data_IF_718304402673
#
_entry.id   IF_718304402673
#
_cell.length_a   1.000
_cell.length_b   1.000
_cell.length_c   1.000
_cell.angle_alpha   90.00
_cell.angle_beta   90.00
_cell.angle_gamma   90.00
#
_symmetry.space_group_name_H-M   'P 1'
#
loop_
_entity.id
_entity.type
_entity.pdbx_description
1 polymer ?
#
# COMPACT_ATOMS: atom_id res chain seq x y z
N UNK A 1 10.11 -25.76 -0.93
CA UNK A 1 10.17 -24.41 -0.08
C UNK A 1 10.82 -24.60 1.53
N UNK A 2 9.58 -25.07 1.97
CA UNK A 2 9.76 -25.39 4.21
C UNK A 2 10.84 -25.73 4.15
N UNK A 3 10.85 -27.02 3.64
CA UNK A 3 12.36 -27.95 4.17
C UNK A 3 13.39 -27.58 3.73
N UNK A 4 13.45 -26.45 2.29
CA UNK A 4 14.73 -26.08 1.95
C UNK A 4 15.24 -24.88 2.64
N UNK A 5 14.63 -24.40 3.23
CA UNK A 5 14.71 -23.21 4.19
C UNK A 5 15.12 -23.55 5.28
N UNK A 6 14.88 -24.79 6.15
CA UNK A 6 14.82 -25.47 7.11
C UNK A 6 16.65 -25.69 7.25
N UNK A 7 16.57 -26.33 5.94
CA UNK A 7 18.44 -27.14 5.76
C UNK A 7 19.10 -26.03 5.75
N UNK A 8 18.99 -25.39 4.64
CA UNK A 8 20.06 -24.12 4.68
C UNK A 8 20.18 -22.95 6.05
N UNK A 9 18.98 -22.86 6.33
CA UNK A 9 19.32 -22.16 7.94
C UNK A 9 20.74 -23.19 8.90
N UNK A 10 20.16 -24.42 8.82
CA UNK A 10 21.05 -25.39 9.56
C UNK A 10 22.28 -26.15 9.14
N UNK A 11 22.79 -25.10 7.78
CA UNK A 11 24.41 -25.24 6.97
C UNK A 11 24.78 -23.44 7.38
N UNK A 12 24.15 -22.93 7.59
CA UNK A 12 25.28 -21.77 7.93
C UNK A 12 25.66 -21.71 9.25
N UNK A 13 26.89 -21.46 8.66
CA UNK A 13 27.89 -21.12 10.11
C UNK A 13 28.03 -19.68 10.23
N UNK A 14 27.95 -19.60 12.09
CA UNK A 14 27.91 -17.54 12.06
C UNK A 14 28.86 -17.31 11.92
N UNK A 15 30.20 -18.56 12.34
CA UNK A 15 31.72 -17.93 12.82
C UNK A 15 32.55 -18.12 11.32
N UNK A 16 31.79 -18.50 10.30
CA UNK A 16 32.64 -18.11 8.80
C UNK A 16 33.44 -16.54 8.81
N UNK A 17 33.99 -16.75 8.02
CA UNK A 17 35.21 -15.75 7.51
C UNK A 17 33.90 -14.66 6.35
N UNK A 18 33.52 -13.78 6.75
CA UNK A 18 32.58 -13.02 5.91
C UNK A 18 33.20 -12.01 5.50
N UNK A 19 34.44 -11.88 5.56
CA UNK A 19 35.05 -10.28 5.14
C UNK A 19 35.34 -9.82 3.65
N UNK A 20 35.41 -11.02 2.58
CA UNK A 20 35.30 -11.05 1.42
C UNK A 20 33.71 -10.23 1.06
N UNK A 21 32.44 -11.23 1.45
CA UNK A 21 31.36 -10.59 1.36
C UNK A 21 31.05 -8.95 2.23
N UNK A 22 31.61 -8.66 2.80
CA UNK A 22 31.45 -7.30 3.64
C UNK A 22 32.21 -6.44 2.68
N UNK A 23 33.90 -6.91 2.14
CA UNK A 23 34.24 -5.64 1.52
C UNK A 23 33.98 -5.50 0.34
N UNK A 24 33.12 -6.08 -0.31
CA UNK A 24 32.44 -6.34 -1.91
C UNK A 24 31.44 -6.17 -2.10
N UNK A 25 30.27 -5.78 -0.57
CA UNK A 25 28.96 -4.99 -0.50
C UNK A 25 27.92 -6.32 -1.33
N UNK A 26 28.42 -7.69 -1.21
CA UNK A 26 27.69 -8.42 -2.23
C UNK A 26 26.46 -8.93 -1.61
N UNK A 27 26.59 -9.08 -0.51
CA UNK A 27 25.11 -8.86 0.50
C UNK A 27 24.39 -8.11 0.73
N UNK A 28 23.55 -7.81 0.14
CA UNK A 28 22.19 -6.74 0.40
C UNK A 28 21.66 -6.47 1.61
N UNK A 29 21.37 -7.58 1.97
CA UNK A 29 20.39 -7.07 2.96
C UNK A 29 21.02 -7.08 4.27
N UNK A 30 22.17 -7.82 4.56
CA UNK A 30 22.80 -7.91 6.08
C UNK A 30 24.15 -7.92 6.25
N UNK A 31 24.78 -7.57 4.79
CA UNK A 31 26.23 -7.29 4.97
C UNK A 31 27.28 -8.49 5.81
N UNK A 32 26.84 -9.36 5.47
CA UNK A 32 27.32 -10.39 5.53
C UNK A 32 26.93 -11.34 7.29
N UNK A 33 25.81 -10.60 7.95
CA UNK A 33 25.33 -11.24 8.91
C UNK A 33 24.59 -12.69 9.05
N UNK A 34 25.33 -13.66 8.87
CA UNK A 34 25.03 -14.94 8.91
C UNK A 34 23.83 -15.42 10.19
N UNK A 35 23.92 -14.65 11.24
CA UNK A 35 22.85 -14.48 11.73
C UNK A 35 21.40 -14.05 11.92
N UNK A 36 21.50 -13.12 11.13
CA UNK A 36 20.29 -12.38 10.77
C UNK A 36 19.51 -13.28 9.51
N UNK A 37 20.81 -13.93 8.35
CA UNK A 37 20.24 -14.85 7.28
C UNK A 37 19.30 -15.93 8.04
N UNK A 38 19.72 -16.34 8.94
CA UNK A 38 18.82 -17.89 9.64
C UNK A 38 17.76 -17.17 10.34
N UNK A 39 17.69 -15.91 10.69
CA UNK A 39 16.42 -15.42 11.39
C UNK A 39 15.59 -15.32 10.55
N UNK A 40 15.78 -14.98 9.07
CA UNK A 40 14.99 -14.41 7.94
C UNK A 40 14.59 -15.84 7.43
N UNK A 41 15.24 -16.84 7.36
CA UNK A 41 15.26 -18.20 6.64
C UNK A 41 13.89 -18.94 7.70
N UNK A 42 13.73 -18.31 8.84
CA UNK A 42 12.96 -19.14 9.97
C UNK A 42 11.85 -18.83 9.50
N UNK A 43 11.65 -16.98 9.35
CA UNK A 43 10.56 -16.31 9.47
C UNK A 43 10.23 -16.49 8.08
N UNK A 44 10.62 -16.85 6.47
CA UNK A 44 10.08 -17.17 5.63
C UNK A 44 9.25 -18.81 6.08
N UNK A 45 9.84 -19.42 6.72
CA UNK A 45 9.07 -20.74 7.17
C UNK A 45 7.81 -20.60 7.78
N UNK A 46 7.51 -19.31 8.55
CA UNK A 46 6.37 -19.46 9.22
C UNK A 46 5.18 -18.23 8.05
N UNK A 47 5.89 -18.47 7.48
CA UNK A 47 5.18 -17.45 6.38
C UNK A 47 4.73 -18.02 4.92
N UNK A 48 5.68 -19.08 5.36
CA UNK A 48 4.88 -20.01 4.08
C UNK A 48 4.02 -21.31 4.52
N UNK A 49 4.43 -21.80 6.12
CA UNK A 49 3.70 -22.26 6.52
C UNK A 49 2.25 -22.05 6.42
N UNK A 50 2.32 -21.10 7.42
CA UNK A 50 0.72 -19.87 7.10
C UNK A 50 -0.24 -19.97 5.89
N UNK A 51 0.50 -19.59 4.80
CA UNK A 51 -0.01 -20.05 3.45
C UNK A 51 -0.53 -21.00 3.15
N UNK A 52 0.11 -22.18 3.47
CA UNK A 52 -0.70 -23.35 3.65
C UNK A 52 -1.52 -23.93 4.37
N UNK A 53 -2.05 -23.00 5.11
CA UNK A 53 -2.98 -23.30 6.37
C UNK A 53 -4.73 -23.51 5.58
N UNK A 54 -4.93 -22.62 4.31
CA UNK A 54 -6.07 -22.65 3.60
C UNK A 54 -6.28 -24.15 2.68
N UNK A 55 -4.88 -24.96 2.31
CA UNK A 55 -4.89 -26.27 1.59
C UNK A 55 -4.40 -27.39 2.48
N UNK A 56 -3.31 -27.41 3.18
CA UNK A 56 -3.14 -28.58 4.05
C UNK A 56 -2.94 -27.99 5.52
N UNK A 57 -4.07 -27.82 6.51
CA UNK A 57 -4.20 -27.53 8.08
C UNK A 57 -3.10 -28.25 8.60
N UNK A 58 -3.23 -29.62 8.40
CA UNK A 58 -2.17 -30.34 9.20
C UNK A 58 -0.71 -30.34 8.88
N UNK A 59 -0.27 -30.17 8.17
CA UNK A 59 0.97 -29.81 7.25
C UNK A 59 1.59 -28.12 7.77
N UNK A 60 0.54 -27.23 7.47
CA UNK A 60 0.77 -25.90 7.82
C UNK A 60 0.53 -25.88 9.24
N UNK A 61 -0.15 -26.49 9.93
CA UNK A 61 0.62 -26.64 11.57
C UNK A 61 1.76 -27.19 11.69
N UNK A 62 2.08 -28.32 11.53
CA UNK A 62 3.66 -29.10 11.91
C UNK A 62 4.33 -28.57 11.78
N UNK A 63 4.54 -27.54 9.99
CA UNK A 63 5.47 -26.76 9.95
C UNK A 63 5.85 -25.62 10.52
N UNK A 64 4.72 -25.00 10.70
CA UNK A 64 4.77 -23.63 11.57
C UNK A 64 5.41 -23.66 13.07
N UNK A 65 5.17 -24.64 14.16
CA UNK A 65 5.29 -25.08 15.29
C UNK A 65 6.76 -25.79 14.67
N UNK A 66 7.03 -26.43 14.03
CA UNK A 66 8.78 -26.55 13.92
C UNK A 66 9.14 -25.51 13.38
N UNK A 67 9.25 -24.38 13.26
CA UNK A 67 9.53 -23.02 12.73
C UNK A 67 9.77 -22.26 13.99
N UNK A 68 8.75 -22.19 14.79
CA UNK A 68 8.56 -21.22 16.00
C UNK A 68 9.29 -21.74 17.11
N UNK A 69 9.29 -23.41 16.92
CA UNK A 69 10.09 -23.64 17.85
C UNK A 69 11.30 -23.63 18.19
N UNK A 70 12.13 -23.11 17.21
CA UNK A 70 13.42 -22.19 16.80
C UNK A 70 13.59 -21.06 17.90
N UNK A 71 12.54 -20.33 17.62
CA UNK A 71 12.41 -19.15 18.64
C UNK A 71 14.18 -17.96 17.81
N UNK A 72 13.82 -18.56 16.66
CA UNK A 72 15.26 -17.66 15.92
C UNK A 72 14.51 -17.42 14.74
N UNK A 73 13.26 -15.64 14.24
CA UNK A 73 13.15 -15.37 13.63
C UNK A 73 12.96 -13.69 14.14
N UNK A 74 12.93 -13.22 12.99
CA UNK A 74 12.82 -11.72 13.07
C UNK A 74 12.04 -11.38 13.91
N UNK A 75 12.35 -10.38 15.28
CA UNK A 75 11.56 -10.08 16.08
C UNK A 75 11.88 -8.47 16.18
N UNK A 76 13.37 -7.79 15.92
CA UNK A 76 13.37 -6.49 16.04
C UNK A 76 13.57 -5.58 14.80
N UNK A 77 13.62 -3.97 14.99
CA UNK A 77 13.98 -3.45 13.84
C UNK A 77 15.22 -3.56 13.12
N UNK A 78 16.56 -4.18 13.58
CA UNK A 78 17.64 -3.76 13.43
C UNK A 78 17.72 -5.33 12.65
N UNK A 79 17.05 -6.51 12.91
CA UNK A 79 16.88 -7.66 11.67
C UNK A 79 15.86 -7.65 10.55
N UNK A 80 15.70 -6.40 10.17
CA UNK A 80 14.63 -6.52 9.10
C UNK A 80 15.00 -7.13 7.90
N UNK A 81 14.37 -7.80 7.03
CA UNK A 81 14.97 -7.87 6.08
C UNK A 81 14.66 -6.73 4.73
N UNK A 82 15.58 -6.07 4.45
CA UNK A 82 15.30 -5.12 3.59
C UNK A 82 16.84 -4.55 2.82
N UNK A 83 16.67 -4.18 1.63
CA UNK A 83 17.51 -3.30 0.69
C UNK A 83 17.20 -2.16 0.64
N UNK A 84 18.53 -1.35 0.43
CA UNK A 84 18.71 0.28 -0.07
C UNK A 84 17.75 0.21 -1.25
N UNK A 85 17.07 0.97 -1.89
CA UNK A 85 16.91 1.32 -3.11
C UNK A 85 17.64 1.85 -3.81
N UNK A 86 17.99 1.69 -5.17
CA UNK A 86 18.78 2.70 -5.52
C UNK A 86 18.42 3.72 -6.90
N UNK A 87 17.90 5.08 -7.02
CA UNK A 87 17.14 5.47 -8.23
C UNK A 87 17.98 5.19 -9.66
N UNK A 88 17.19 5.92 -10.59
CA UNK A 88 17.24 5.65 -11.91
C UNK A 88 16.23 4.70 -12.81
N UNK A 89 16.09 4.99 -14.05
CA UNK A 89 15.12 4.27 -15.04
C UNK A 89 15.37 3.03 -15.17
N UNK A 90 15.96 2.69 -15.40
CA UNK A 90 17.06 0.98 -15.31
C UNK A 90 16.77 0.20 -14.72
N UNK A 91 16.76 0.70 -13.27
CA UNK A 91 16.44 -0.11 -12.08
C UNK A 91 14.93 -0.52 -11.49
N UNK A 92 14.81 -1.63 -10.89
CA UNK A 92 13.83 -1.69 -10.48
C UNK A 92 13.03 -0.48 -9.44
N UNK A 93 13.69 0.18 -8.57
CA UNK A 93 13.69 0.52 -7.61
C UNK A 93 13.16 1.97 -7.87
N UNK A 94 13.58 1.98 -9.48
CA UNK A 94 13.15 3.81 -10.15
C UNK A 94 11.85 3.76 -10.78
N UNK A 95 11.16 2.63 -10.58
CA UNK A 95 9.69 2.22 -10.70
C UNK A 95 8.86 3.02 -9.70
N UNK A 96 9.20 2.71 -8.88
CA UNK A 96 8.41 3.33 -7.36
C UNK A 96 8.85 4.12 -7.37
N UNK A 97 9.63 5.31 -7.55
CA UNK A 97 10.46 6.60 -7.46
C UNK A 97 9.88 7.31 -8.87
N UNK A 98 9.58 7.00 -9.87
CA UNK A 98 9.09 7.48 -11.11
C UNK A 98 7.75 8.56 -11.31
N UNK A 99 8.45 9.94 -11.47
CA UNK A 99 7.02 10.86 -11.34
C UNK A 99 6.00 10.52 -11.70
N UNK A 100 5.55 9.82 -13.05
CA UNK A 100 4.75 9.64 -13.16
C UNK A 100 3.71 8.88 -13.00
N UNK A 101 4.55 7.85 -11.77
CA UNK A 101 3.92 6.45 -11.00
C UNK A 101 3.18 6.94 -10.00
N UNK A 102 1.77 7.04 -10.44
CA UNK A 102 1.13 8.02 -9.34
C UNK A 102 0.85 7.19 -7.90
N UNK A 103 1.08 6.01 -7.99
CA UNK A 103 0.64 4.99 -6.79
C UNK A 103 -1.04 5.75 -5.93
N UNK A 104 -1.94 5.04 -6.54
CA UNK A 104 -2.97 5.25 -5.88
C UNK A 104 -3.57 5.00 -5.00
N UNK A 105 -4.24 4.95 -4.28
CA UNK A 105 -4.86 3.90 -2.85
C UNK A 105 -5.65 2.95 -3.36
N UNK A 106 -5.40 1.83 -3.32
CA UNK A 106 -6.56 1.06 -3.43
C UNK A 106 -7.88 0.57 -3.29
N UNK A 107 -8.45 0.39 -3.69
CA UNK A 107 -9.78 0.40 -3.03
C UNK A 107 -9.80 -0.43 -1.37
N UNK A 108 -9.35 -1.06 -1.68
CA UNK A 108 -9.61 -2.22 -0.44
C UNK A 108 -9.44 -1.54 0.41
N UNK A 109 -7.80 -1.02 0.49
CA UNK A 109 -7.01 -0.07 1.44
C UNK A 109 -7.98 1.44 1.70
N UNK A 110 -8.24 1.87 1.21
CA UNK A 110 -9.64 2.97 1.17
C UNK A 110 -9.98 2.37 2.40
N UNK A 111 -11.29 1.21 2.03
CA UNK A 111 -12.31 0.95 3.10
C UNK A 111 -12.05 0.27 4.28
N UNK A 112 -11.01 -0.03 3.92
CA UNK A 112 -10.27 -0.39 5.53
C UNK A 112 -10.19 1.20 6.13
N UNK A 113 -9.37 1.85 5.48
CA UNK A 113 -8.73 3.24 6.12
C UNK A 113 -10.12 4.32 6.78
N UNK A 114 -11.67 3.61 5.88
CA UNK A 114 -12.43 4.83 6.26
C UNK A 114 -13.51 4.00 6.55
N UNK A 115 -12.97 2.68 7.29
CA UNK A 115 -14.58 1.54 7.41
C UNK A 115 -14.58 0.94 8.60
N UNK A 116 -13.17 0.98 9.15
CA UNK A 116 -13.10 0.04 10.56
C UNK A 116 -12.82 1.40 11.42
N UNK A 117 -13.80 2.20 11.25
CA UNK A 117 -14.11 3.40 12.94
C UNK A 117 -12.84 4.42 13.60
N UNK A 118 -12.00 4.80 12.57
CA UNK A 118 -10.83 5.73 12.93
C UNK A 118 -11.19 6.92 13.35
N UNK A 119 -10.59 7.73 13.49
CA UNK A 119 -10.53 8.97 14.41
C UNK A 119 -11.04 10.12 13.84
N UNK A 120 -11.60 10.78 14.37
CA UNK A 120 -12.23 12.43 13.64
C UNK A 120 -10.57 12.78 12.51
N UNK A 121 -11.50 13.03 11.23
CA UNK A 121 -10.14 13.86 10.11
C UNK A 121 -9.85 14.89 10.98
N UNK A 122 -8.11 15.00 11.28
CA UNK A 122 -7.38 15.97 11.75
C UNK A 122 -7.14 16.92 10.14
N UNK A 123 -8.11 17.83 9.86
CA UNK A 123 -7.82 18.93 8.51
C UNK A 123 -6.97 19.64 8.75
N UNK A 124 -5.89 19.40 7.96
CA UNK A 124 -4.23 20.52 8.45
C UNK A 124 -4.90 21.83 8.45
N UNK A 125 -4.17 23.00 8.76
CA UNK A 125 -4.96 24.39 9.20
C UNK A 125 -4.75 25.06 8.40
N UNK A 126 -3.73 24.88 6.82
CA UNK A 126 -3.77 25.49 5.76
C UNK A 126 -4.53 25.24 4.95
N UNK A 127 -5.62 24.40 4.95
CA UNK A 127 -6.69 24.14 4.37
C UNK A 127 -8.01 23.78 4.91
N UNK A 128 -8.68 24.45 5.86
CA UNK A 128 -9.24 23.90 7.01
C UNK A 128 -10.86 25.10 6.57
N UNK A 129 -10.53 25.71 5.77
CA UNK A 129 -11.80 26.88 5.42
C UNK A 129 -11.96 25.92 4.19
N UNK A 130 -11.49 25.57 3.43
CA UNK A 130 -11.27 24.96 2.10
C UNK A 130 -12.56 23.62 1.94
N UNK A 131 -12.30 23.06 3.33
CA UNK A 131 -12.71 21.48 3.37
C UNK A 131 -14.07 21.22 3.91
N UNK A 132 -14.45 20.26 3.06
CA UNK A 132 -15.83 19.57 3.70
C UNK A 132 -15.54 18.47 3.73
N UNK A 133 -16.30 17.93 5.50
CA UNK A 133 -16.13 16.68 5.81
C UNK A 133 -17.51 15.98 5.37
N UNK A 134 -17.27 14.66 5.32
CA UNK A 134 -18.65 14.01 5.36
C UNK A 134 -18.47 12.72 6.04
N UNK A 135 -19.65 12.42 6.68
CA UNK A 135 -19.50 10.47 7.38
C UNK A 135 -19.29 9.65 6.15
N UNK A 136 -18.57 9.29 5.68
CA UNK A 136 -18.25 8.37 4.58
C UNK A 136 -18.62 6.92 4.71
N UNK A 137 -19.50 6.64 6.47
CA UNK A 137 -20.04 5.19 6.22
C UNK A 137 -21.44 5.71 5.83
N UNK A 138 -22.21 6.62 5.59
CA UNK A 138 -23.49 6.96 5.20
C UNK A 138 -23.43 7.48 3.74
N UNK A 139 -22.51 7.53 3.29
CA UNK A 139 -21.77 9.23 2.24
C UNK A 139 -21.11 7.79 1.48
N UNK A 140 -21.41 7.54 0.06
CA UNK A 140 -20.43 6.63 -1.19
C UNK A 140 -20.27 7.92 -2.06
N UNK A 141 -20.23 9.31 -1.72
CA UNK A 141 -19.97 9.91 -2.66
C UNK A 141 -21.16 9.83 -4.16
N UNK A 142 -20.80 11.09 -5.42
CA UNK A 142 -21.78 11.33 -6.32
C UNK A 142 -21.69 9.83 -6.96
N UNK A 143 -22.84 9.20 -7.15
CA UNK A 143 -23.53 8.00 -8.18
C UNK A 143 -23.65 8.99 -9.49
N UNK A 144 -22.78 8.51 -10.86
CA UNK A 144 -22.86 9.06 -11.95
C UNK A 144 -22.97 7.92 -12.61
N UNK A 145 -24.27 7.40 -13.34
CA UNK A 145 -25.16 6.78 -13.58
C UNK A 145 -24.39 6.44 -15.16
N UNK A 146 -24.33 7.71 -15.89
CA UNK A 146 -23.85 7.69 -17.35
C UNK A 146 -22.47 7.14 -17.45
N UNK A 147 -21.29 7.70 -16.48
CA UNK A 147 -20.29 7.27 -16.46
C UNK A 147 -19.71 6.02 -15.57
N UNK A 148 -20.69 4.92 -15.20
CA UNK A 148 -20.22 3.49 -14.66
C UNK A 148 -19.25 2.88 -15.57
N UNK A 149 -18.33 2.57 -15.27
CA UNK A 149 -17.65 1.30 -15.81
C UNK A 149 -18.26 0.23 -16.29
N UNK A 150 -17.74 -0.52 -17.73
CA UNK A 150 -18.62 -1.15 -18.27
C UNK A 150 -18.22 -2.93 -17.81
N UNK A 151 -16.54 -2.69 -17.38
CA UNK A 151 -16.21 -4.01 -16.92
C UNK A 151 -15.49 -3.68 -15.63
N UNK A 152 -15.52 -3.92 -14.06
CA UNK A 152 -15.02 -3.55 -13.39
C UNK A 152 -15.59 -4.49 -12.15
N UNK A 153 -14.84 -5.10 -11.53
CA UNK A 153 -15.34 -5.78 -10.20
C UNK A 153 -14.99 -4.73 -8.86
N UNK A 154 -14.49 -3.78 -9.02
CA UNK A 154 -14.57 -2.52 -8.34
C UNK A 154 -15.84 -1.79 -7.98
N UNK A 155 -16.26 -2.16 -6.16
CA UNK A 155 -17.95 -2.05 -5.87
C UNK A 155 -18.12 -0.67 -5.69
N UNK A 156 -16.68 0.18 -5.71
CA UNK A 156 -16.52 1.83 -5.59
C UNK A 156 -16.36 2.46 -7.21
N UNK A 157 -16.39 1.53 -8.20
CA UNK A 157 -16.81 2.39 -9.54
C UNK A 157 -18.21 3.26 -9.90
N UNK A 158 -18.04 4.26 -10.35
CA UNK A 158 -18.88 5.33 -10.81
C UNK A 158 -18.94 6.21 -9.49
N UNK A 159 -18.80 5.71 -8.19
CA UNK A 159 -18.65 6.83 -6.90
C UNK A 159 -17.58 7.52 -6.97
N UNK A 160 -18.41 8.75 -6.73
CA UNK A 160 -17.11 10.09 -6.53
C UNK A 160 -17.17 10.83 -5.02
N UNK A 161 -16.22 10.43 -4.13
CA UNK A 161 -16.23 11.04 -2.68
C UNK A 161 -15.93 12.75 -2.91
N UNK A 162 -16.67 13.49 -2.55
CA UNK A 162 -16.35 15.18 -2.98
C UNK A 162 -16.11 16.19 -1.92
N UNK A 163 -15.37 15.60 -1.09
CA UNK A 163 -15.11 15.72 0.54
C UNK A 163 -13.92 15.08 1.29
N UNK A 164 -13.37 15.19 2.24
CA UNK A 164 -12.66 14.26 2.96
C UNK A 164 -14.06 13.27 3.83
N UNK A 165 -13.38 11.87 4.33
CA UNK A 165 -14.02 11.49 5.26
C UNK A 165 -14.20 12.34 6.90
N UNK A 166 -15.35 12.48 7.46
CA UNK A 166 -15.07 12.72 9.05
C UNK A 166 -13.92 12.34 9.52
N UNK A 167 -14.74 10.72 9.53
CA UNK A 167 -13.13 10.08 10.31
C UNK A 167 -12.77 9.09 9.28
N UNK A 168 -11.50 8.94 9.74
CA UNK A 168 -10.46 7.69 9.32
C UNK A 168 -9.10 7.69 9.91
N UNK A 169 -9.09 6.35 9.56
CA UNK A 169 -7.44 5.98 10.15
C UNK A 169 -6.47 6.55 10.32
N UNK A 170 -5.62 7.38 11.31
CA UNK A 170 -4.59 7.96 11.61
C UNK A 170 -3.25 8.11 10.91
N UNK A 171 -2.82 7.20 10.14
CA UNK A 171 -2.15 6.54 9.30
C UNK A 171 -2.08 7.04 7.87
N UNK A 172 -3.69 7.35 7.44
CA UNK A 172 -4.11 7.33 6.00
C UNK A 172 -3.73 8.82 5.41
N UNK A 173 -3.66 9.56 6.71
CA UNK A 173 -2.84 11.25 5.96
C UNK A 173 -1.09 10.92 6.15
N UNK A 174 -0.76 10.12 6.75
CA UNK A 174 0.75 10.20 6.82
C UNK A 174 1.52 9.23 5.41
N UNK A 175 0.50 8.32 5.07
CA UNK A 175 0.95 7.43 4.15
C UNK A 175 0.32 7.97 2.69
N UNK A 176 -0.63 8.96 2.32
CA UNK A 176 -1.04 9.49 1.51
C UNK A 176 -1.19 11.06 1.28
N UNK A 177 -1.01 11.91 0.29
CA UNK A 177 -1.50 13.31 0.23
C UNK A 177 -2.61 13.11 -0.09
N UNK A 178 -3.30 14.03 0.41
CA UNK A 178 -5.00 15.03 -0.24
C UNK A 178 -4.42 15.89 -1.28
N UNK A 179 -5.37 15.69 -2.37
CA UNK A 179 -5.14 16.52 -3.36
C UNK A 179 -5.47 18.14 -3.54
N UNK A 180 -4.84 18.73 -3.97
CA UNK A 180 -4.39 20.03 -3.58
C UNK A 180 -3.92 20.11 -2.39
N UNK A 181 -3.49 19.47 -1.75
CA UNK A 181 -2.65 20.18 -0.60
C UNK A 181 -1.58 19.84 -0.91
N UNK A 182 -0.83 20.50 -0.57
CA UNK A 182 0.83 20.40 -0.70
C UNK A 182 2.09 20.47 0.85
N UNK A 183 2.11 19.52 1.44
CA UNK A 183 2.52 19.83 2.31
C UNK A 183 3.94 19.46 2.51
N UNK A 184 4.89 18.98 1.24
CA UNK A 184 6.22 18.73 0.90
C UNK A 184 5.71 17.08 0.77
N UNK A 185 4.64 16.36 0.74
CA UNK A 185 4.96 15.09 0.98
C UNK A 185 4.18 14.67 -0.65
N UNK A 186 4.27 15.57 -1.38
CA UNK A 186 3.70 15.59 -2.71
C UNK A 186 4.65 15.14 -3.61
N UNK A 187 4.86 14.24 -4.31
CA UNK A 187 6.04 14.23 -5.44
C UNK A 187 5.76 14.81 -6.71
N UNK A 188 4.49 16.02 -6.86
CA UNK A 188 4.15 16.59 -8.24
C UNK A 188 3.49 17.94 -7.91
N UNK A 189 4.98 18.44 -6.99
CA UNK A 189 4.31 19.59 -6.55
C UNK A 189 3.79 20.92 -7.93
N UNK A 190 4.35 20.67 -9.15
CA UNK A 190 4.12 21.75 -10.36
C UNK A 190 2.94 21.33 -10.75
N UNK A 191 2.00 20.72 -11.32
CA UNK A 191 0.75 20.34 -11.94
C UNK A 191 0.13 20.89 -11.30
N UNK A 192 -0.61 22.30 -11.85
CA UNK A 192 -1.72 23.01 -11.40
C UNK A 192 -2.71 22.10 -11.80
N UNK A 193 -3.18 21.72 -10.28
CA UNK A 193 -4.57 20.69 -10.24
C UNK A 193 -5.93 22.08 -10.36
N UNK A 194 -6.52 21.84 -11.44
CA UNK A 194 -7.88 23.02 -11.68
C UNK A 194 -8.39 22.37 -10.65
N UNK A 195 -9.01 22.99 -10.13
CA UNK A 195 -10.05 22.93 -8.85
C UNK A 195 -10.71 22.26 -8.90
N UNK A 196 -11.57 21.89 -10.35
CA UNK A 196 -12.64 21.16 -10.83
C UNK A 196 -12.08 20.45 -12.00
N UNK A 197 -12.73 18.98 -12.09
CA UNK A 197 -12.54 18.07 -13.23
C UNK A 197 -14.03 18.27 -13.72
N UNK A 198 -14.35 18.58 -15.21
CA UNK A 198 -15.11 18.19 -16.03
C UNK A 198 -15.81 17.17 -16.69
N UNK A 199 -16.74 16.55 -16.36
CA UNK A 199 -17.25 15.59 -17.28
C UNK A 199 -18.30 15.80 -18.19
N UNK A 200 -17.60 15.54 -19.09
CA UNK A 200 -18.26 15.26 -20.96
C UNK A 200 -19.57 14.65 -20.25
N UNK A 201 -20.21 15.21 -21.49
CA UNK A 201 -21.99 14.59 -21.55
C UNK A 201 -21.62 13.22 -22.39
N UNK A 202 -21.98 12.01 -21.91
CA UNK A 202 -21.73 10.85 -22.53
C UNK A 202 -22.25 10.68 -23.57
N UNK A 203 -23.36 11.47 -24.22
CA UNK A 203 -24.53 11.38 -25.25
C UNK A 203 -23.17 12.44 -26.66
N UNK A 204 -22.97 13.41 -26.15
CA UNK A 204 -22.25 14.02 -27.12
C UNK A 204 -20.33 13.97 -27.00
N UNK A 205 -19.51 13.40 -25.97
CA UNK A 205 -18.44 12.63 -26.00
C UNK A 205 -17.32 13.72 -25.77
N UNK A 206 -17.45 15.21 -25.93
CA UNK A 206 -16.55 16.15 -26.10
C UNK A 206 -16.55 16.96 -24.73
N UNK A 207 -15.12 16.87 -23.70
CA UNK A 207 -14.74 17.25 -23.13
C UNK A 207 -14.66 18.60 -22.93
N UNK A 208 -13.85 19.65 -24.38
CA UNK A 208 -13.36 20.71 -24.57
C UNK A 208 -14.39 21.24 -24.84
N UNK A 209 -16.12 21.06 -25.66
CA UNK A 209 -16.76 21.74 -25.87
C UNK A 209 -17.44 21.86 -23.92
N UNK A 210 -17.65 23.68 -23.78
CA UNK A 210 -17.77 23.88 -22.39
C UNK A 210 -19.29 23.80 -22.71
N UNK A 211 -19.94 23.83 -23.44
CA UNK A 211 -21.56 23.69 -23.72
C UNK A 211 -22.12 22.29 -24.05
N UNK A 212 -20.67 21.67 -23.71
CA UNK A 212 -21.18 19.64 -23.20
C UNK A 212 -20.60 19.27 -22.07
N UNK A 213 -20.46 19.92 -21.21
CA UNK A 213 -20.31 19.51 -19.91
C UNK A 213 -21.37 19.46 -19.14
N UNK A 214 -21.31 17.78 -18.67
CA UNK A 214 -22.29 16.93 -17.92
C UNK A 214 -22.73 17.48 -16.38
N UNK A 215 -21.32 17.48 -16.07
CA UNK A 215 -20.94 17.76 -14.75
C UNK A 215 -19.35 18.24 -14.34
N UNK A 216 -19.71 19.28 -13.74
CA UNK A 216 -18.58 19.82 -13.06
C UNK A 216 -17.63 19.59 -11.68
N UNK A 217 -17.24 18.37 -11.07
CA UNK A 217 -16.64 17.76 -10.04
C UNK A 217 -15.45 18.84 -9.47
N UNK A 218 -15.58 19.05 -7.86
CA UNK A 218 -14.46 19.57 -6.95
C UNK A 218 -14.02 18.58 -6.83
N UNK A 219 -12.36 18.56 -7.25
CA UNK A 219 -11.62 17.41 -7.35
C UNK A 219 -10.38 17.64 -6.38
N UNK A 220 -10.62 19.06 -5.51
CA UNK A 220 -9.37 19.31 -4.66
C UNK A 220 -9.76 19.42 -3.05
N UNK A 221 -9.15 18.61 -2.73
CA UNK A 221 -9.61 18.50 -1.39
C UNK A 221 -10.25 17.07 -0.88
N UNK A 222 -10.48 16.00 -1.72
CA UNK A 222 -11.19 15.19 -1.53
C UNK A 222 -10.33 13.54 -1.53
N UNK A 223 -10.88 12.96 -1.29
CA UNK A 223 -10.65 11.59 -0.78
C UNK A 223 -11.41 10.62 -1.90
N UNK A 224 -10.71 10.99 -3.19
CA UNK A 224 -11.38 9.76 -4.10
C UNK A 224 -10.52 8.52 -4.36
N UNK A 225 -11.36 7.42 -4.45
CA UNK A 225 -9.99 5.88 -5.04
C UNK A 225 -9.83 6.00 -6.77
N UNK A 226 -8.98 5.71 -6.95
CA UNK A 226 -8.40 5.46 -8.73
C UNK A 226 -9.75 3.62 -8.78
N UNK A 227 -10.63 4.52 -9.65
CA UNK A 227 -11.28 3.69 -10.26
C UNK A 227 -10.79 2.70 -11.40
N UNK A 228 -10.15 1.42 -11.65
CA UNK A 228 -9.51 0.81 -12.46
C UNK A 228 -11.08 -0.09 -13.51
N UNK A 229 -10.71 -0.44 -14.56
CA UNK A 229 -11.97 -0.45 -15.37
C UNK A 229 -12.28 -0.22 -16.91
N UNK A 230 -13.10 -1.04 -17.72
CA UNK A 230 -13.40 0.03 -19.09
C UNK A 230 -14.30 0.80 -18.78
N UNK A 231 -14.41 1.45 -18.67
CA UNK A 231 -15.56 2.71 -18.80
C UNK A 231 -16.27 2.94 -20.53
N UNK A 232 -17.43 3.51 -20.25
CA UNK A 232 -18.12 3.45 -21.27
C UNK A 232 -17.58 3.98 -23.10
N UNK A 233 -18.03 3.86 -23.70
CA UNK A 233 -17.80 4.23 -25.26
C UNK A 233 -17.40 5.94 -24.98
N UNK A 234 -17.71 6.42 -24.25
CA UNK A 234 -16.75 8.03 -23.89
C UNK A 234 -15.82 7.61 -22.48
N UNK A 235 -14.63 7.32 -23.21
CA UNK A 235 -13.76 7.69 -22.04
C UNK A 235 -13.03 8.70 -21.69
N UNK A 236 -14.08 9.62 -22.05
CA UNK A 236 -13.99 11.00 -21.34
C UNK A 236 -13.49 11.42 -19.71
N UNK A 237 -14.43 10.49 -19.20
CA UNK A 237 -14.36 10.79 -17.51
C UNK A 237 -13.15 9.86 -17.81
N UNK A 238 -12.18 9.08 -17.84
CA UNK A 238 -10.85 8.48 -17.62
C UNK A 238 -9.87 9.06 -17.97
N UNK A 239 -9.94 10.06 -19.19
CA UNK A 239 -8.91 10.88 -19.22
C UNK A 239 -9.26 12.47 -18.40
N UNK A 240 -9.83 12.81 -18.22
CA UNK A 240 -9.78 13.80 -17.36
C UNK A 240 -9.53 13.92 -15.88
N UNK A 241 -10.18 12.72 -15.47
CA UNK A 241 -9.98 12.41 -14.23
C UNK A 241 -8.58 11.58 -13.88
N UNK A 242 -8.80 10.73 -14.86
CA UNK A 242 -6.74 9.84 -14.52
C UNK A 242 -5.91 10.51 -15.54
N UNK A 243 -6.26 11.50 -16.27
CA UNK A 243 -4.85 12.34 -17.05
C UNK A 243 -4.14 13.64 -16.13
N UNK A 244 -5.13 13.54 -14.95
CA UNK A 244 -4.77 14.43 -13.61
C UNK A 244 -4.66 13.56 -12.47
N UNK A 245 -3.52 12.43 -12.68
CA UNK A 245 -2.66 11.96 -11.99
C UNK A 245 -3.09 12.64 -9.89
N UNK A 246 -3.79 13.28 -9.89
CA UNK A 246 -3.96 14.03 -8.64
C UNK A 246 -5.42 14.37 -8.16
N UNK A 247 -6.05 13.81 -8.15
CA UNK A 247 -7.61 13.73 -8.10
C UNK A 247 -8.12 13.04 -7.05
N UNK A 248 -7.29 11.89 -6.79
CA UNK A 248 -6.84 10.93 -5.74
C UNK A 248 -6.16 10.96 -4.66
N UNK A 249 -5.92 10.65 -3.72
CA UNK A 249 -4.95 10.14 -2.73
C UNK A 249 -3.76 8.82 -3.19
N UNK A 250 -2.57 9.67 -3.00
CA UNK A 250 -1.19 8.96 -4.02
C UNK A 250 -0.36 8.81 -2.46
N UNK A 251 0.19 7.56 -2.72
CA UNK A 251 1.51 7.87 -1.75
C UNK A 251 2.60 8.14 -1.81
N UNK A 252 2.49 8.75 -0.45
CA UNK A 252 3.37 9.97 -0.04
C UNK A 252 4.62 9.87 -0.42
N UNK A 253 5.43 11.14 -0.99
CA UNK A 253 6.54 11.19 -1.57
C UNK A 253 7.83 10.35 -0.82
N UNK A 254 7.86 10.63 0.45
CA UNK A 254 8.23 10.20 1.49
C UNK A 254 8.77 8.54 1.26
N UNK A 255 7.88 7.78 1.08
CA UNK A 255 7.77 6.77 0.42
C UNK A 255 8.16 5.93 -0.62
N UNK A 256 8.27 7.03 -1.95
CA UNK A 256 8.31 7.10 -3.33
C UNK A 256 9.93 7.46 -3.75
N UNK A 257 10.61 7.89 -2.68
CA UNK A 257 12.13 8.04 -2.38
C UNK A 257 12.86 6.90 -3.22
N UNK A 258 13.92 7.14 -4.19
CA UNK A 258 14.68 6.23 -4.28
C UNK A 258 16.06 5.84 -3.35
N UNK A 259 15.75 6.76 -2.12
CA UNK A 259 16.50 6.06 -0.96
C UNK A 259 16.05 5.48 0.14
N UNK A 260 14.67 5.26 -0.44
CA UNK A 260 14.08 4.36 0.73
C UNK A 260 14.67 2.75 1.03
N UNK A 261 13.89 2.30 1.91
CA UNK A 261 14.98 0.73 1.90
C UNK A 261 13.47 -0.22 1.46
N UNK A 262 13.64 -0.90 0.70
CA UNK A 262 12.67 -2.33 0.29
C UNK A 262 12.51 -2.97 1.61
N UNK A 263 11.30 -3.42 1.49
CA UNK A 263 11.23 -4.22 3.13
C UNK A 263 10.28 -5.78 2.41
N UNK A 264 11.48 -6.91 2.67
CA UNK A 264 10.86 -8.15 2.40
C UNK A 264 9.99 -8.85 3.50
N UNK A 265 10.43 -8.57 4.63
CA UNK A 265 9.96 -9.40 5.82
C UNK A 265 10.73 -7.97 6.67
N UNK A 266 9.43 -8.07 8.28
CA UNK A 266 9.71 -7.37 9.01
C UNK A 266 9.22 -7.66 10.46
N UNK A 267 9.52 -7.35 11.68
CA UNK A 267 9.12 -8.04 12.90
C UNK A 267 7.56 -7.98 13.00
N UNK A 268 6.84 -7.23 12.57
CA UNK A 268 5.54 -6.91 12.33
C UNK A 268 4.73 -8.02 11.56
N UNK A 269 5.49 -8.63 10.96
CA UNK A 269 4.88 -9.57 9.87
C UNK A 269 5.15 -11.49 11.21
N UNK A 270 6.02 -11.48 11.79
CA UNK A 270 6.47 -12.07 12.44
C UNK A 270 5.45 -12.40 13.64
N UNK A 271 5.01 -10.80 14.18
CA UNK A 271 4.04 -10.58 15.20
C UNK A 271 2.52 -11.58 14.78
N UNK A 272 2.19 -10.67 13.72
CA UNK A 272 0.63 -11.39 12.98
C UNK A 272 0.78 -13.08 12.35
N UNK A 273 1.79 -13.50 11.92
CA UNK A 273 1.93 -15.03 11.77
C UNK A 273 1.72 -15.71 12.86
N UNK A 274 2.05 -15.36 14.39
CA UNK A 274 2.15 -15.81 15.64
C UNK A 274 0.41 -15.47 16.14
N UNK A 275 0.15 -14.53 16.38
CA UNK A 275 -1.13 -14.20 16.25
C UNK A 275 -2.06 -14.98 15.90
N UNK A 276 -2.12 -15.01 14.35
CA UNK A 276 -2.68 -16.12 13.59
C UNK A 276 -2.84 -17.57 13.87
N UNK A 277 -1.60 -17.75 13.97
CA UNK A 277 -1.38 -19.18 14.27
C UNK A 277 -1.84 -19.43 16.19
N UNK A 278 -2.05 -18.28 16.69
CA UNK A 278 -2.61 -18.62 17.87
C UNK A 278 -4.07 -18.76 18.16
N UNK A 279 -4.93 -18.28 16.86
CA UNK A 279 -6.13 -18.10 17.08
C UNK A 279 -7.04 -19.52 16.43
N UNK A 280 -5.74 -20.35 15.47
CA UNK A 280 -5.75 -21.86 14.85
C UNK A 280 -5.62 -22.81 16.39
N UNK A 281 -5.15 -22.73 17.58
CA UNK A 281 -4.95 -22.95 18.14
C UNK A 281 -3.52 -23.76 18.18
N UNK A 282 -2.49 -23.72 17.17
CA UNK A 282 -1.57 -24.43 17.58
C UNK A 282 -0.03 -23.71 18.43
N UNK A 283 0.68 -24.26 18.63
CA UNK A 283 1.53 -24.14 19.82
C UNK A 283 2.43 -23.22 19.34
N UNK A 284 2.21 -22.08 19.45
CA UNK A 284 3.28 -21.10 19.46
C UNK A 284 4.00 -20.57 20.90
N UNK A 285 4.74 -20.27 21.10
CA UNK A 285 6.03 -19.73 21.99
C UNK A 285 6.07 -18.37 21.79
N UNK A 286 5.44 -17.70 22.72
CA UNK A 286 5.61 -16.01 22.82
C UNK A 286 4.67 -14.76 22.86
N UNK A 287 5.34 -14.32 22.66
CA UNK A 287 4.01 -12.60 22.97
C UNK A 287 2.63 -12.92 22.52
N UNK A 288 2.18 -13.75 21.51
CA UNK A 288 0.78 -13.98 21.19
C UNK A 288 -0.21 -13.92 21.61
N UNK A 289 0.16 -14.16 23.01
CA UNK A 289 -0.76 -14.59 24.29
C UNK A 289 -0.78 -13.07 25.80
N UNK A 290 -0.25 -12.21 24.52
CA UNK A 290 -0.51 -10.88 25.48
C UNK A 290 -0.92 -10.26 24.82
#
# INVERSE_FOLDING_TARGET
>A
IISELKDAAGKIDVNADMSAITSEKTDAFYDGDASKWIKYANSLRLRYAMRLSAVDQAKAKAAFEDAASTNNFITTQDEIAQVQEKGGWTDLDGVMSRPWNAQPISVTINNMMIGLGGIDFQVPAAIKEDVVLKDARNYLGLRLEKHLPVSTNDPAAGYFFDALPSKIDPRATKLFHIPGYDDGTVYFSNIGLADKARLADPATGNVEDNNKTYLELNVKYTWNTWVAGKWDKYSALTSELTGASKTYPSLSKIYRESTNKRVWFGPWETEFLLAEAALYGWNVSGSAKS
#
